data_IF_652626019453
#
_entry.id   IF_652626019453
#
_cell.length_a   1.000
_cell.length_b   1.000
_cell.length_c   1.000
_cell.angle_alpha   90.00
_cell.angle_beta   90.00
_cell.angle_gamma   90.00
#
_symmetry.space_group_name_H-M   'P 1'
#
loop_
_entity.id
_entity.type
_entity.pdbx_description
1 polymer ?
#
# COMPACT_ATOMS: atom_id res chain seq x y z
N UNK A 1 6.50 18.07 -2.47
CA UNK A 1 6.06 16.47 -3.71
C UNK A 1 7.66 16.17 -2.97
N UNK A 2 7.69 15.26 -2.22
CA UNK A 2 8.93 14.39 -2.59
C UNK A 2 8.86 13.34 -3.51
N UNK A 3 10.44 13.08 -4.28
CA UNK A 3 10.51 12.77 -5.17
C UNK A 3 10.85 11.33 -4.66
N UNK A 4 10.43 10.39 -4.74
CA UNK A 4 10.51 9.14 -4.23
C UNK A 4 11.19 8.32 -5.32
N UNK A 5 12.87 8.05 -5.06
CA UNK A 5 13.79 7.85 -5.98
C UNK A 5 13.23 6.41 -6.45
N UNK A 6 12.40 5.91 -7.44
CA UNK A 6 11.78 4.98 -8.19
C UNK A 6 13.08 4.11 -8.52
N UNK A 7 12.91 2.99 -8.18
CA UNK A 7 13.92 1.92 -8.27
C UNK A 7 13.52 1.61 -9.84
N UNK A 8 14.46 1.52 -10.76
CA UNK A 8 15.18 1.08 -12.32
C UNK A 8 13.89 0.33 -12.82
N UNK A 9 13.21 0.81 -14.06
CA UNK A 9 12.61 -0.34 -15.14
C UNK A 9 10.67 -0.61 -14.74
N UNK A 10 10.31 0.45 -13.79
CA UNK A 10 9.15 0.30 -13.71
C UNK A 10 8.15 0.92 -14.46
N UNK A 11 6.98 0.44 -15.62
CA UNK A 11 6.13 0.97 -16.50
C UNK A 11 5.54 2.01 -16.24
N UNK A 12 5.27 2.10 -14.99
CA UNK A 12 4.31 3.41 -14.58
C UNK A 12 5.60 4.36 -14.38
N UNK A 13 6.51 4.18 -13.50
CA UNK A 13 7.74 5.19 -13.47
C UNK A 13 8.27 5.79 -14.82
N UNK A 14 8.26 5.04 -16.29
CA UNK A 14 8.19 5.93 -17.51
C UNK A 14 6.87 6.70 -18.03
N UNK A 15 5.97 5.86 -17.29
CA UNK A 15 4.65 7.20 -17.79
C UNK A 15 4.83 8.06 -16.95
N UNK A 16 4.74 8.10 -15.76
CA UNK A 16 4.99 9.09 -14.67
C UNK A 16 5.83 10.03 -15.24
N UNK A 17 7.14 9.98 -15.32
CA UNK A 17 8.41 10.51 -16.19
C UNK A 17 7.85 11.17 -17.25
N UNK A 18 7.01 10.43 -18.45
CA UNK A 18 7.03 11.15 -19.85
C UNK A 18 5.90 12.37 -19.62
N UNK A 19 5.34 12.29 -18.15
CA UNK A 19 4.20 13.78 -17.73
C UNK A 19 5.14 14.63 -17.67
N UNK A 20 6.17 14.39 -16.74
CA UNK A 20 8.00 15.67 -16.20
C UNK A 20 8.07 15.86 -17.20
N UNK A 21 8.48 15.14 -17.97
CA UNK A 21 9.88 15.58 -19.23
C UNK A 21 9.25 15.00 -20.50
N UNK A 22 8.46 15.83 -21.64
CA UNK A 22 8.19 14.46 -22.73
C UNK A 22 9.47 14.26 -23.43
N UNK A 23 10.50 14.89 -23.61
CA UNK A 23 11.57 15.03 -24.22
C UNK A 23 12.64 13.83 -24.43
N UNK A 24 12.84 13.60 -22.76
CA UNK A 24 13.72 12.49 -22.27
C UNK A 24 13.59 10.89 -22.96
N UNK A 25 12.13 11.02 -22.23
CA UNK A 25 11.92 9.43 -21.98
C UNK A 25 11.29 8.97 -23.88
N UNK A 26 11.43 8.16 -24.02
CA UNK A 26 10.89 7.50 -24.96
C UNK A 26 9.79 6.03 -24.74
N UNK A 27 8.84 6.58 -24.86
CA UNK A 27 7.81 5.50 -24.65
C UNK A 27 7.62 4.35 -25.36
N UNK A 28 7.36 2.84 -25.34
CA UNK A 28 7.00 1.83 -25.91
C UNK A 28 5.84 2.39 -26.66
N UNK A 29 5.29 1.90 -28.13
CA UNK A 29 4.15 1.34 -28.19
C UNK A 29 2.84 1.34 -27.24
N UNK A 30 3.54 0.03 -26.30
CA UNK A 30 2.52 -0.83 -25.58
C UNK A 30 2.22 0.46 -24.53
N UNK A 31 3.56 1.20 -24.03
CA UNK A 31 3.49 2.34 -22.59
C UNK A 31 2.60 3.70 -23.12
N UNK A 32 2.41 3.68 -24.40
CA UNK A 32 1.72 4.63 -25.04
C UNK A 32 0.55 4.79 -25.22
N UNK A 33 -0.10 3.38 -25.57
CA UNK A 33 -1.78 2.81 -24.94
C UNK A 33 -1.97 3.15 -23.53
N UNK A 34 -1.57 2.22 -22.51
CA UNK A 34 -1.39 2.70 -21.20
C UNK A 34 -1.21 3.93 -20.93
N UNK A 35 -0.39 5.13 -21.38
CA UNK A 35 -0.54 6.21 -21.24
C UNK A 35 -1.91 7.14 -21.52
N UNK A 36 -2.44 6.48 -22.81
CA UNK A 36 -3.32 7.01 -23.61
C UNK A 36 -4.85 6.81 -22.40
N UNK A 37 -4.59 5.25 -22.12
CA UNK A 37 -5.45 4.56 -21.58
C UNK A 37 -6.26 5.46 -19.95
N UNK A 38 -5.03 5.55 -19.43
CA UNK A 38 -4.77 6.42 -17.93
C UNK A 38 -5.50 7.70 -17.80
N UNK A 39 -5.02 8.48 -19.26
CA UNK A 39 -5.84 9.60 -19.35
C UNK A 39 -7.14 9.90 -19.77
N UNK A 40 -7.37 8.67 -20.64
CA UNK A 40 -8.97 8.29 -20.65
C UNK A 40 -9.74 8.04 -19.43
N UNK A 41 -8.90 7.16 -18.84
CA UNK A 41 -9.64 6.77 -17.13
C UNK A 41 -10.15 8.26 -16.05
N UNK A 42 -9.13 9.13 -16.63
CA UNK A 42 -9.23 10.66 -15.19
C UNK A 42 -10.00 11.23 -16.09
N UNK A 43 -9.97 11.39 -17.57
CA UNK A 43 -10.91 12.46 -17.93
C UNK A 43 -12.72 11.92 -17.93
N UNK A 44 -12.30 10.63 -17.84
CA UNK A 44 -14.06 10.07 -17.46
C UNK A 44 -14.76 10.45 -16.22
N UNK A 45 -13.83 10.82 -15.37
CA UNK A 45 -13.89 11.52 -13.89
C UNK A 45 -13.99 12.47 -13.46
N UNK A 46 -13.26 13.29 -14.35
CA UNK A 46 -13.35 14.90 -14.52
C UNK A 46 -14.74 15.52 -15.44
N UNK A 47 -14.72 14.91 -16.60
CA UNK A 47 -15.58 15.49 -17.32
C UNK A 47 -17.13 14.59 -16.90
N UNK A 48 -17.24 13.64 -16.74
CA UNK A 48 -18.43 13.26 -16.92
C UNK A 48 -18.81 12.60 -15.16
N UNK A 49 -18.07 12.43 -14.64
CA UNK A 49 -18.80 12.75 -12.72
C UNK A 49 -19.16 11.44 -12.77
N UNK A 50 -18.40 10.14 -13.23
CA UNK A 50 -18.62 8.92 -13.65
C UNK A 50 -17.99 8.14 -12.29
N UNK A 51 -18.46 7.36 -11.54
CA UNK A 51 -18.19 6.39 -10.28
C UNK A 51 -16.86 5.84 -10.47
N UNK A 52 -16.02 5.57 -9.85
CA UNK A 52 -14.78 4.48 -10.08
C UNK A 52 -15.04 3.33 -10.67
N UNK A 53 -16.51 2.45 -9.96
CA UNK A 53 -16.67 1.39 -10.73
C UNK A 53 -17.57 1.77 -12.12
N UNK A 54 -18.07 2.14 -12.84
CA UNK A 54 -18.29 3.07 -13.64
C UNK A 54 -17.12 2.90 -15.02
N UNK A 55 -16.20 3.55 -14.40
CA UNK A 55 -14.91 4.27 -15.19
C UNK A 55 -14.72 2.38 -15.51
N UNK A 56 -14.07 2.00 -14.16
CA UNK A 56 -14.00 0.66 -14.66
C UNK A 56 -14.34 -0.98 -15.74
N UNK A 57 -15.94 -0.18 -16.00
CA UNK A 57 -16.73 -0.91 -16.87
C UNK A 57 -16.76 -0.30 -17.76
N UNK A 58 -16.46 1.30 -18.46
CA UNK A 58 -15.98 1.64 -19.70
C UNK A 58 -14.87 1.51 -20.52
N UNK A 59 -13.89 1.74 -19.28
CA UNK A 59 -12.20 1.22 -19.87
C UNK A 59 -12.55 -0.77 -20.15
N UNK A 60 -13.22 -1.45 -19.67
CA UNK A 60 -12.74 -2.54 -20.18
C UNK A 60 -14.16 -3.03 -21.27
N UNK A 61 -14.95 -2.27 -21.10
CA UNK A 61 -15.51 -1.95 -22.30
C UNK A 61 -14.97 -1.81 -23.83
N UNK A 62 -14.38 -0.21 -23.83
CA UNK A 62 -13.87 0.00 -24.71
C UNK A 62 -12.41 -0.41 -25.20
N UNK A 63 -11.37 -0.64 -23.73
CA UNK A 63 -10.16 -1.00 -24.61
C UNK A 63 -10.20 -2.93 -24.16
N UNK A 64 -10.87 -3.33 -24.02
CA UNK A 64 -10.92 -4.78 -24.50
C UNK A 64 -10.42 -5.39 -23.52
N UNK A 65 -9.82 -4.88 -22.02
CA UNK A 65 -8.93 -5.18 -20.86
C UNK A 65 -9.84 -6.25 -19.72
N UNK A 66 -8.23 -6.84 -18.98
CA UNK A 66 -9.14 -7.64 -18.21
C UNK A 66 -9.82 -6.39 -16.94
N UNK A 67 -10.85 -6.99 -15.79
CA UNK A 67 -10.62 -5.67 -15.15
C UNK A 67 -10.16 -5.76 -13.91
N UNK A 68 -8.54 -6.72 -13.76
CA UNK A 68 -7.78 -6.60 -12.78
C UNK A 68 -6.54 -5.62 -13.35
N UNK A 69 -6.87 -5.31 -15.02
CA UNK A 69 -6.11 -4.32 -15.15
C UNK A 69 -6.29 -2.74 -15.38
N UNK A 70 -7.87 -2.92 -15.68
CA UNK A 70 -8.62 -1.70 -15.03
C UNK A 70 -8.38 -0.81 -14.21
N UNK A 71 -8.91 -1.91 -12.88
CA UNK A 71 -8.42 -1.02 -11.84
C UNK A 71 -7.09 -0.66 -11.56
N UNK A 72 -5.89 -1.65 -12.07
CA UNK A 72 -4.77 -1.00 -11.84
C UNK A 72 -4.23 0.08 -12.50
N UNK A 73 -4.90 0.59 -14.02
CA UNK A 73 -5.05 1.41 -14.58
C UNK A 73 -5.70 2.67 -14.08
N UNK A 74 -6.82 2.26 -13.65
CA UNK A 74 -7.88 3.73 -13.15
C UNK A 74 -6.62 4.16 -11.46
N UNK A 75 -6.20 3.18 -10.78
CA UNK A 75 -5.44 3.65 -9.74
C UNK A 75 -4.26 4.49 -10.08
N UNK A 76 -3.36 4.17 -10.77
CA UNK A 76 -2.73 4.93 -11.79
C UNK A 76 -2.86 5.76 -12.12
N UNK A 77 -3.76 6.26 -12.73
CA UNK A 77 -4.30 7.74 -13.04
C UNK A 77 -5.13 8.28 -12.00
N UNK A 78 -5.14 7.80 -10.93
CA UNK A 78 -5.34 8.73 -10.13
C UNK A 78 -4.30 8.82 -9.14
N UNK A 79 -2.64 8.26 -8.94
CA UNK A 79 -2.02 8.29 -8.38
C UNK A 79 -1.33 9.70 -9.41
N UNK A 80 -1.33 9.70 -10.48
CA UNK A 80 -0.17 10.57 -11.52
C UNK A 80 -1.29 12.02 -11.68
N UNK A 81 -2.66 11.93 -11.83
CA UNK A 81 -2.90 13.04 -12.11
C UNK A 81 -3.92 13.64 -11.02
N UNK A 82 -3.99 12.83 -9.70
CA UNK A 82 -4.79 13.33 -8.69
C UNK A 82 -5.68 12.60 -8.34
N UNK A 83 -5.82 12.31 -7.05
CA UNK A 83 -7.06 11.46 -6.83
C UNK A 83 -8.42 12.15 -6.13
N UNK A 84 -9.45 12.05 -7.42
CA UNK A 84 -10.64 12.79 -7.02
C UNK A 84 -11.56 12.29 -6.25
N UNK A 85 -11.22 11.75 -5.89
CA UNK A 85 -12.38 10.68 -4.30
C UNK A 85 -11.28 10.40 -3.32
N UNK A 86 -10.36 11.55 -2.95
CA UNK A 86 -9.80 12.11 -1.83
C UNK A 86 -10.43 12.94 -1.10
N UNK A 87 -11.79 12.73 -0.36
CA UNK A 87 -12.14 12.91 0.83
C UNK A 87 -11.19 13.06 1.72
N UNK A 88 -11.32 14.39 1.91
CA UNK A 88 -9.78 15.02 3.34
C UNK A 88 -10.06 13.99 4.44
N UNK A 89 -9.88 13.61 5.32
CA UNK A 89 -9.95 13.10 6.45
C UNK A 89 -10.50 13.80 7.42
N UNK A 90 -10.24 14.94 7.52
CA UNK A 90 -10.96 16.33 7.93
C UNK A 90 -12.29 16.23 7.85
N UNK A 91 -12.28 16.06 6.52
CA UNK A 91 -13.97 15.59 6.06
C UNK A 91 -15.05 14.66 6.57
N UNK A 92 -14.29 13.77 6.68
CA UNK A 92 -15.10 12.30 7.03
C UNK A 92 -15.25 12.27 8.36
N UNK A 93 -14.18 12.85 9.63
CA UNK A 93 -14.52 12.77 10.68
C UNK A 93 -15.03 13.88 11.12
N UNK A 94 -15.36 14.87 10.27
CA UNK A 94 -16.82 15.68 10.59
C UNK A 94 -17.64 15.19 10.19
N UNK A 95 -18.31 14.46 9.27
CA UNK A 95 -19.28 13.92 9.10
C UNK A 95 -19.41 12.58 10.06
N UNK A 96 -18.74 11.81 10.70
CA UNK A 96 -18.90 10.56 11.28
C UNK A 96 -19.18 11.33 13.14
N UNK A 97 -18.33 12.66 13.21
CA UNK A 97 -18.62 13.62 14.67
C UNK A 97 -20.22 13.73 14.27
N UNK A 98 -21.07 14.49 13.27
CA UNK A 98 -22.39 14.27 13.35
C UNK A 98 -23.10 13.27 13.26
N UNK A 99 -22.69 12.55 12.49
CA UNK A 99 -23.47 11.08 13.08
C UNK A 99 -23.71 10.30 14.43
N UNK A 100 -22.17 10.39 14.77
CA UNK A 100 -22.41 10.00 16.29
C UNK A 100 -23.51 10.82 17.50
N UNK A 101 -22.66 12.30 16.74
CA UNK A 101 -23.72 13.24 18.03
C UNK A 101 -25.30 12.90 17.92
N UNK A 102 -25.83 12.83 16.70
CA UNK A 102 -27.17 12.20 16.37
C UNK A 102 -27.57 11.16 17.53
N UNK A 103 -26.61 9.83 17.10
CA UNK A 103 -26.96 8.93 18.04
C UNK A 103 -26.87 8.60 19.12
N UNK A 104 -25.74 9.59 19.82
CA UNK A 104 -26.33 10.02 21.34
C UNK A 104 -27.41 10.90 21.61
N UNK A 105 -27.86 11.85 20.57
CA UNK A 105 -29.46 12.02 21.15
C UNK A 105 -30.34 11.20 21.11
N UNK A 106 -30.02 10.58 19.93
CA UNK A 106 -31.53 9.18 19.91
C UNK A 106 -31.24 8.81 21.57
N UNK A 107 -30.17 8.43 21.87
CA UNK A 107 -29.73 7.68 22.53
C UNK A 107 -30.42 8.07 24.40
N UNK A 108 -30.08 9.20 24.05
CA UNK A 108 -30.83 10.14 25.51
C UNK A 108 -31.71 10.28 25.52
N UNK A 109 -32.62 10.26 24.43
CA UNK A 109 -34.26 10.18 23.88
C UNK A 109 -34.98 8.60 24.77
N UNK A 110 -34.70 7.35 24.08
CA UNK A 110 -34.62 6.43 24.96
C UNK A 110 -34.25 6.15 26.39
N UNK A 111 -33.18 7.13 26.79
CA UNK A 111 -32.97 7.06 28.49
C UNK A 111 -31.43 5.88 28.31
N UNK A 112 -31.13 5.51 27.36
CA UNK A 112 -30.35 4.27 27.32
C UNK A 112 -28.77 4.89 27.68
N UNK A 113 -28.44 4.82 28.99
CA UNK A 113 -26.72 5.26 29.04
C UNK A 113 -26.00 4.19 28.75
N UNK A 114 -26.14 3.31 28.65
CA UNK A 114 -24.95 2.08 27.57
C UNK A 114 -24.53 2.36 26.29
N UNK A 115 -25.72 2.96 25.40
CA UNK A 115 -25.85 3.49 24.20
C UNK A 115 -25.43 4.94 23.93
N UNK A 116 -25.50 5.52 25.77
CA UNK A 116 -24.79 7.08 25.20
C UNK A 116 -23.45 7.05 25.43
N UNK A 117 -23.07 6.34 26.64
CA UNK A 117 -21.79 6.44 27.24
C UNK A 117 -20.98 5.45 25.97
N UNK A 118 -21.53 4.35 24.93
CA UNK A 118 -21.06 4.09 23.60
C UNK A 118 -20.38 5.09 22.74
N UNK A 119 -21.78 5.86 22.24
CA UNK A 119 -21.79 6.71 21.34
C UNK A 119 -20.65 7.71 21.98
N UNK A 120 -20.46 8.12 23.30
CA UNK A 120 -19.28 9.40 23.34
C UNK A 120 -17.74 8.72 23.24
N UNK A 121 -17.80 7.24 23.67
CA UNK A 121 -16.42 6.78 23.27
C UNK A 121 -16.25 6.51 21.63
N UNK A 122 -17.00 6.26 21.08
CA UNK A 122 -16.70 6.00 19.71
C UNK A 122 -17.13 7.51 18.91
N UNK A 123 -16.99 8.77 19.71
CA UNK A 123 -16.88 9.97 19.08
C UNK A 123 -15.63 10.67 19.75
N UNK A 124 -15.00 10.47 21.04
CA UNK A 124 -13.95 10.59 21.24
C UNK A 124 -12.31 9.83 19.98
N UNK A 125 -12.75 8.55 20.06
CA UNK A 125 -11.39 8.05 19.25
C UNK A 125 -11.28 8.17 17.57
N UNK A 126 -12.25 9.19 17.49
CA UNK A 126 -12.38 10.02 16.03
C UNK A 126 -10.96 11.30 16.33
N UNK A 127 -10.79 11.72 17.22
CA UNK A 127 -9.89 12.88 17.72
C UNK A 127 -8.73 12.50 18.49
N UNK A 128 -8.00 10.93 18.01
CA UNK A 128 -7.01 10.39 18.92
C UNK A 128 -6.14 11.41 19.61
N UNK A 129 -6.85 11.82 20.91
CA UNK A 129 -6.38 12.68 21.76
C UNK A 129 -5.43 11.78 22.84
N UNK A 130 -5.38 10.70 22.74
CA UNK A 130 -4.19 10.01 23.58
C UNK A 130 -3.00 9.72 22.68
N UNK A 131 -2.52 10.13 22.06
CA UNK A 131 -1.99 10.03 20.77
C UNK A 131 -0.95 11.14 20.66
N UNK A 132 0.26 10.99 21.32
CA UNK A 132 0.99 11.99 21.12
C UNK A 132 2.06 12.03 20.27
N UNK A 133 1.26 13.32 18.83
CA UNK A 133 1.94 13.23 17.49
C UNK A 133 3.20 12.64 17.32
N UNK A 134 4.43 12.73 17.96
CA UNK A 134 5.98 12.24 17.57
C UNK A 134 6.05 11.19 18.42
N UNK A 135 5.80 10.34 19.10
CA UNK A 135 6.69 8.92 19.92
C UNK A 135 7.22 8.43 18.31
N UNK A 136 8.26 8.62 18.14
CA UNK A 136 9.08 7.86 17.00
C UNK A 136 9.20 6.73 17.62
N UNK A 137 9.35 5.49 17.92
CA UNK A 137 9.47 4.40 18.77
C UNK A 137 10.93 4.28 18.26
N UNK A 138 11.67 4.40 19.45
CA UNK A 138 13.50 3.65 19.28
C UNK A 138 13.87 2.80 18.61
N UNK A 139 13.04 1.92 18.89
CA UNK A 139 13.28 0.53 18.70
C UNK A 139 13.44 0.20 17.59
N UNK A 140 12.50 0.72 16.29
CA UNK A 140 12.59 0.98 14.64
C UNK A 140 13.76 1.73 14.32
N UNK A 141 14.66 2.35 15.12
CA UNK A 141 15.51 3.24 14.59
C UNK A 141 16.73 2.11 15.04
N UNK A 142 16.57 1.79 16.20
CA UNK A 142 17.82 0.28 16.62
C UNK A 142 18.60 -0.24 15.49
N UNK A 143 19.57 -0.30 15.02
CA UNK A 143 19.98 -1.64 14.36
C UNK A 143 20.28 -2.57 14.23
N UNK A 144 19.19 -3.65 14.15
CA UNK A 144 18.92 -4.73 14.49
C UNK A 144 19.98 -5.88 14.12
N UNK A 145 20.85 -6.55 14.81
CA UNK A 145 21.98 -7.41 14.55
C UNK A 145 21.18 -8.98 14.25
N UNK A 146 20.69 -9.15 13.36
CA UNK A 146 20.78 -10.72 13.03
C UNK A 146 22.32 -11.43 12.63
N UNK A 147 22.35 -12.29 14.11
CA UNK A 147 23.01 -13.54 13.94
C UNK A 147 22.16 -14.84 13.60
N UNK A 148 22.88 -14.88 11.77
CA UNK A 148 22.47 -16.55 11.28
C UNK A 148 23.38 -17.66 11.52
N UNK A 149 22.60 -18.76 12.31
CA UNK A 149 23.59 -19.99 12.22
C UNK A 149 23.71 -20.52 11.35
N UNK A 150 24.43 -20.45 10.28
CA UNK A 150 24.48 -22.05 9.45
C UNK A 150 24.77 -22.97 9.20
N UNK A 151 24.07 -24.27 8.88
CA UNK A 151 24.86 -25.87 8.45
C UNK A 151 25.73 -26.13 8.32
N UNK A 152 26.72 -26.49 8.60
CA UNK A 152 28.20 -26.86 8.08
C UNK A 152 28.40 -27.09 6.45
N UNK A 153 27.54 -27.74 5.94
CA UNK A 153 27.12 -27.66 4.68
C UNK A 153 26.92 -26.67 4.03
N UNK A 154 26.33 -25.67 3.90
CA UNK A 154 26.07 -24.67 3.44
C UNK A 154 27.03 -23.49 3.86
N UNK A 155 28.43 -23.54 4.41
CA UNK A 155 29.57 -22.85 4.70
C UNK A 155 30.49 -22.40 3.54
N UNK A 156 30.70 -23.81 2.67
CA UNK A 156 31.39 -23.58 1.28
C UNK A 156 30.88 -23.21 0.26
N UNK A 157 29.58 -23.18 0.25
CA UNK A 157 28.46 -22.67 -0.91
C UNK A 157 28.47 -21.43 -0.83
N UNK A 158 28.62 -20.41 0.44
CA UNK A 158 27.98 -19.27 0.61
C UNK A 158 29.29 -18.68 0.61
N UNK A 159 31.15 -19.11 0.85
CA UNK A 159 31.83 -18.63 0.79
C UNK A 159 32.15 -18.52 -1.06
N UNK A 160 31.88 -19.48 -1.83
CA UNK A 160 32.09 -19.45 -3.34
C UNK A 160 31.37 -18.29 -3.96
N UNK A 161 29.63 -18.40 -3.28
CA UNK A 161 29.08 -17.14 -3.53
C UNK A 161 29.96 -15.52 -3.12
N UNK A 162 30.14 -15.50 -2.20
CA UNK A 162 31.01 -14.47 -1.34
C UNK A 162 31.62 -13.99 -2.25
N UNK A 163 32.65 -15.00 -3.03
CA UNK A 163 34.13 -14.64 -3.91
C UNK A 163 33.77 -13.65 -4.76
N UNK A 164 32.30 -13.54 -5.32
CA UNK A 164 31.99 -13.46 -6.71
C UNK A 164 31.09 -12.00 -6.53
N UNK A 165 31.18 -11.80 -5.53
CA UNK A 165 30.76 -10.21 -4.77
C UNK A 165 29.13 -9.82 -5.80
N UNK A 166 28.73 -11.14 -5.80
CA UNK A 166 27.11 -10.83 -5.84
C UNK A 166 26.19 -12.10 -5.33
N UNK A 167 25.80 -12.05 -4.12
CA UNK A 167 25.19 -13.05 -3.86
C UNK A 167 23.63 -13.40 -4.36
N UNK A 168 23.56 -14.32 -5.36
CA UNK A 168 21.97 -14.52 -6.36
C UNK A 168 21.45 -16.08 -5.38
N UNK A 169 20.40 -15.99 -4.97
CA UNK A 169 19.63 -17.19 -3.99
C UNK A 169 18.56 -17.44 -5.35
N UNK A 170 18.26 -17.04 -6.59
CA UNK A 170 17.28 -17.36 -7.23
C UNK A 170 17.69 -18.72 -7.84
N UNK A 171 19.13 -18.49 -8.34
CA UNK A 171 19.69 -19.77 -9.00
C UNK A 171 20.03 -21.41 -8.21
N UNK A 172 19.69 -20.82 -6.49
CA UNK A 172 20.25 -22.08 -6.04
C UNK A 172 19.41 -23.60 -6.55
N UNK A 173 19.96 -24.55 -6.82
CA UNK A 173 19.33 -26.13 -6.46
C UNK A 173 19.64 -26.28 -5.40
N UNK A 174 18.96 -25.95 -4.19
CA UNK A 174 18.74 -26.37 -2.99
C UNK A 174 18.59 -27.62 -2.62
N UNK A 175 18.63 -29.08 -3.42
CA UNK A 175 18.05 -30.27 -3.06
C UNK A 175 17.53 -29.87 -1.55
N UNK A 176 15.88 -30.47 -1.68
CA UNK A 176 15.13 -30.67 -0.55
C UNK A 176 15.67 -31.12 0.45
N UNK A 177 15.51 -30.47 1.85
CA UNK A 177 16.32 -31.00 3.20
C UNK A 177 15.09 -31.25 3.74
N UNK A 178 14.58 -32.21 4.34
CA UNK A 178 13.53 -33.10 5.24
C UNK A 178 13.53 -31.57 6.46
N UNK A 179 12.21 -31.17 5.99
CA UNK A 179 12.07 -30.15 7.78
C UNK A 179 12.26 -30.75 9.46
N UNK A 180 13.18 -30.44 10.05
CA UNK A 180 12.79 -31.20 11.32
C UNK A 180 12.61 -30.07 12.07
N UNK A 181 11.42 -30.55 12.79
CA UNK A 181 10.80 -29.90 13.50
C UNK A 181 11.91 -29.54 14.87
N UNK A 182 11.97 -28.93 15.23
CA UNK A 182 13.08 -28.15 16.84
C UNK A 182 11.82 -28.55 17.53
N UNK A 183 12.21 -29.35 18.41
CA UNK A 183 11.14 -29.85 19.93
C UNK A 183 12.07 -28.65 20.43
N UNK A 184 11.37 -27.35 20.94
CA UNK A 184 12.07 -27.07 21.89
C UNK A 184 12.16 -27.91 23.29
N UNK A 185 13.30 -27.99 23.72
CA UNK A 185 13.90 -28.57 24.90
C UNK A 185 13.91 -27.58 25.98
N UNK A 186 12.81 -27.98 26.19
CA UNK A 186 12.70 -26.98 27.99
C UNK A 186 13.92 -26.65 28.36
N UNK A 187 14.61 -25.66 28.67
CA UNK A 187 15.59 -24.94 29.32
C UNK A 187 14.88 -26.11 31.36
N UNK A 188 15.20 -26.87 31.32
CA UNK A 188 14.93 -27.23 32.40
C UNK A 188 16.84 -26.71 33.44
N UNK A 189 16.14 -25.83 34.76
CA UNK A 189 17.00 -25.29 35.11
C UNK A 189 18.62 -26.05 35.60
N UNK A 190 19.60 -25.20 36.12
CA UNK A 190 20.16 -25.26 37.13
C UNK A 190 21.39 -23.61 36.45
#
# INVERSE_FOLDING_TARGET
MELMKQTKDSSYAKIQASYMDETSVVLTEKQQQIKARLSHAWALRLNNKYSPHQVVQILMREHHISQATAYRDYNWAMQIFGNLDATHLAAERQVLKEAFWNAYQKAVKTGNLDQEIKALKEYRSLFNFDESENQIDPDKINAHEYRINLVRWAYPKLAAMVEGGVLDFNNMNVEDVEFKEVTEVEDDED
#
